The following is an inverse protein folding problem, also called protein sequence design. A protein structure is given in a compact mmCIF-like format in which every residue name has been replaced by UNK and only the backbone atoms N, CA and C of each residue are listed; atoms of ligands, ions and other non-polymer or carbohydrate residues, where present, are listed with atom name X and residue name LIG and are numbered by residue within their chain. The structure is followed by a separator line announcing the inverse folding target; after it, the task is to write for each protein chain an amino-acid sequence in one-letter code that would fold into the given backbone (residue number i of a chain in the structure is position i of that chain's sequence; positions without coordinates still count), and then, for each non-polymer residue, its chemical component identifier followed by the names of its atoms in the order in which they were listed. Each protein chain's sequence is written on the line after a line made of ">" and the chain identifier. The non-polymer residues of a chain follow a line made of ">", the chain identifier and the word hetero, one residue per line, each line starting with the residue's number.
data_IF_630259333035
#
_entry.id   IF_630259333035
#
_cell.length_a   1.000
_cell.length_b   1.000
_cell.length_c   1.000
_cell.angle_alpha   90.00
_cell.angle_beta   90.00
_cell.angle_gamma   90.00
#
_symmetry.space_group_name_H-M   'P 1'
#
loop_
_entity.id
_entity.type
_entity.pdbx_description
1 polymer ?
#
# COMPACT_ATOMS: atom_id res chain seq x y z
N UNK A 1 -14.78 4.77 16.39
CA UNK A 1 -14.19 4.16 15.01
C UNK A 1 -13.56 5.13 14.60
N UNK A 2 -12.64 6.20 14.21
CA UNK A 2 -11.82 6.91 13.27
C UNK A 2 -12.36 6.56 11.94
N UNK A 3 -13.25 7.79 11.26
CA UNK A 3 -13.17 7.03 9.96
C UNK A 3 -11.84 7.71 9.01
N UNK A 4 -11.74 6.94 8.51
CA UNK A 4 -10.27 6.77 7.70
C UNK A 4 -10.60 8.01 6.52
N UNK A 5 -10.07 8.89 6.63
CA UNK A 5 -10.61 10.63 6.48
C UNK A 5 -10.15 10.21 4.80
N UNK A 6 -11.65 10.37 3.61
CA UNK A 6 -11.47 10.37 2.14
C UNK A 6 -10.52 11.27 1.26
N UNK A 7 -9.99 10.93 0.97
CA UNK A 7 -8.63 11.84 0.63
C UNK A 7 -8.80 13.33 0.00
N UNK A 8 -8.36 14.37 0.33
CA UNK A 8 -9.06 15.74 -0.64
C UNK A 8 -8.99 15.33 -1.99
N UNK A 9 -9.76 15.85 -2.79
CA UNK A 9 -10.14 16.07 -4.55
C UNK A 9 -8.73 16.54 -4.74
N UNK A 10 -7.97 16.14 -5.77
CA UNK A 10 -6.63 16.52 -6.50
C UNK A 10 -5.10 15.97 -5.54
N UNK A 11 -5.42 15.34 -4.37
CA UNK A 11 -4.50 14.63 -3.70
C UNK A 11 -3.70 13.94 -4.63
N UNK A 12 -2.19 13.74 -4.26
CA UNK A 12 -1.23 12.81 -5.32
C UNK A 12 -1.37 11.60 -5.04
N UNK A 13 -2.02 10.65 -6.56
CA UNK A 13 -2.25 9.15 -6.14
C UNK A 13 -0.69 8.35 -6.55
N UNK A 14 -1.00 7.32 -5.36
CA UNK A 14 0.03 6.83 -5.36
C UNK A 14 -0.79 5.52 -5.83
N UNK A 15 0.29 4.65 -7.07
CA UNK A 15 -0.54 3.58 -7.34
C UNK A 15 0.47 2.68 -6.80
N UNK A 16 -0.35 1.42 -6.08
CA UNK A 16 0.33 0.14 -5.41
C UNK A 16 0.34 -0.42 -5.75
N UNK A 17 0.34 -2.09 -6.01
CA UNK A 17 -0.18 -3.35 -6.09
C UNK A 17 0.29 -4.06 -4.95
N UNK A 18 -0.72 -4.48 -4.85
CA UNK A 18 -1.25 -5.43 -3.37
C UNK A 18 -1.19 -7.42 -4.09
N UNK A 19 -0.20 -8.08 -3.61
CA UNK A 19 -0.34 -9.57 -3.61
C UNK A 19 -0.37 -10.35 -2.62
N UNK A 20 -1.56 -11.43 -2.81
CA UNK A 20 -1.81 -11.75 -1.57
C UNK A 20 -3.69 -12.24 -2.33
N UNK A 21 -3.79 -12.72 -1.30
CA UNK A 21 -5.52 -13.18 -0.96
C UNK A 21 -5.72 -13.35 0.45
N UNK A 22 -7.38 -13.54 0.30
CA UNK A 22 -7.96 -13.64 1.98
C UNK A 22 -7.84 -12.80 2.91
N UNK A 23 -8.62 -12.93 3.89
CA UNK A 23 -8.26 -11.99 5.15
C UNK A 23 -7.22 -10.66 5.38
N UNK A 24 -6.08 -11.50 4.77
CA UNK A 24 -4.38 -10.49 5.32
C UNK A 24 -4.57 -9.95 4.98
N UNK A 25 -4.73 -9.70 3.02
CA UNK A 25 -4.65 -8.83 2.59
C UNK A 25 -5.34 -7.42 2.69
N UNK A 26 -7.17 -8.12 2.81
CA UNK A 26 -8.24 -7.16 3.06
C UNK A 26 -7.61 -6.08 4.33
N UNK A 27 -6.67 -6.79 5.31
CA UNK A 27 -6.40 -5.61 6.66
C UNK A 27 -5.29 -5.06 6.28
N UNK A 28 -4.38 -5.23 5.30
CA UNK A 28 -3.31 -4.51 4.27
C UNK A 28 -4.18 -3.33 3.94
N UNK A 29 -4.41 -3.70 3.12
CA UNK A 29 -5.68 -2.93 2.58
C UNK A 29 -6.27 -1.46 2.87
N UNK A 30 -6.93 -1.89 3.97
CA UNK A 30 -7.59 -1.06 5.06
C UNK A 30 -6.36 -0.29 5.67
N UNK A 31 -5.41 -0.93 6.20
CA UNK A 31 -4.01 -0.39 6.82
C UNK A 31 -3.69 0.73 5.75
N UNK A 32 -3.35 0.75 5.02
CA UNK A 32 -2.58 1.91 3.69
C UNK A 32 -3.54 2.62 3.29
N UNK A 33 -5.38 2.08 3.27
CA UNK A 33 -6.23 3.48 2.78
C UNK A 33 -5.58 4.36 4.27
N UNK A 34 -6.04 3.70 5.29
CA UNK A 34 -5.79 4.79 6.28
C UNK A 34 -4.71 5.56 6.59
N UNK A 35 -3.49 4.76 6.27
CA UNK A 35 -2.61 5.73 6.36
C UNK A 35 -2.37 6.48 5.23
N UNK A 36 -2.91 6.37 3.95
CA UNK A 36 -2.82 6.98 2.75
C UNK A 36 -3.74 8.54 3.17
N UNK A 37 -4.83 8.64 3.87
CA UNK A 37 -5.89 9.19 3.93
C UNK A 37 -5.36 9.99 5.35
N UNK A 38 -4.42 9.52 6.35
CA UNK A 38 -3.81 10.66 7.50
C UNK A 38 -2.47 11.19 6.83
N UNK A 39 -2.15 11.07 5.20
CA UNK A 39 -1.19 11.69 5.05
C UNK A 39 -1.84 12.51 3.39
N UNK A 40 -3.06 12.53 3.55
CA UNK A 40 -3.68 13.21 2.31
C UNK A 40 -3.40 12.78 0.91
N UNK A 41 -3.52 11.63 0.72
CA UNK A 41 -2.81 10.89 -0.41
C UNK A 41 -3.64 10.03 -0.68
N UNK A 42 -4.12 10.15 -2.19
CA UNK A 42 -5.14 8.91 -2.93
C UNK A 42 -4.04 7.57 -3.25
N UNK A 43 -4.75 6.36 -2.91
CA UNK A 43 -4.17 5.40 -3.48
C UNK A 43 -4.74 4.66 -4.31
N UNK A 44 -4.20 4.01 -5.91
CA UNK A 44 -4.61 3.68 -6.29
C UNK A 44 -4.23 2.10 -6.26
N UNK A 45 -5.06 0.78 -5.83
CA UNK A 45 -4.45 -0.63 -5.07
C UNK A 45 -4.80 -1.24 -6.78
N UNK A 46 -3.80 -1.82 -7.28
CA UNK A 46 -4.11 -3.40 -7.90
C UNK A 46 -3.83 -4.26 -6.80
N UNK A 47 -4.77 -5.41 -7.22
CA UNK A 47 -4.62 -6.65 -6.58
C UNK A 47 -4.50 -7.95 -7.36
N UNK A 48 -2.91 -8.42 -6.87
CA UNK A 48 -2.31 -9.26 -8.09
C UNK A 48 -2.90 -10.78 -7.23
N UNK A 49 -3.66 -12.21 -7.32
CA UNK A 49 -3.06 -12.80 -6.54
C UNK A 49 -2.86 -14.38 -6.72
N UNK A 50 -1.95 -14.06 -7.65
CA UNK A 50 -0.88 -15.06 -8.19
C UNK A 50 0.66 -14.31 -7.75
N UNK A 51 0.57 -14.83 -6.45
CA UNK A 51 2.36 -14.40 -5.63
C UNK A 51 3.32 -15.13 -6.49
N UNK A 52 2.86 -16.69 -6.70
CA UNK A 52 3.85 -17.55 -7.54
C UNK A 52 4.71 -16.98 -8.91
N UNK A 53 3.51 -16.24 -9.46
CA UNK A 53 4.09 -15.74 -11.26
C UNK A 53 4.98 -14.19 -10.45
N UNK A 54 4.91 -14.04 -9.48
CA UNK A 54 6.51 -12.66 -9.38
C UNK A 54 7.15 -13.22 -8.76
N UNK A 55 7.47 -14.41 -8.08
CA UNK A 55 8.35 -15.22 -7.20
C UNK A 55 8.54 -14.60 -5.87
N UNK A 56 7.37 -14.90 -5.53
CA UNK A 56 7.23 -14.24 -4.31
C UNK A 56 6.66 -15.05 -2.94
N UNK A 57 7.48 -15.71 -2.21
CA UNK A 57 7.38 -16.89 -1.25
C UNK A 57 5.65 -16.48 -0.46
N UNK A 58 4.86 -17.71 -0.64
CA UNK A 58 3.69 -17.30 -0.15
C UNK A 58 3.54 -17.10 1.46
N UNK A 59 4.55 -17.52 2.22
CA UNK A 59 5.04 -16.35 3.47
C UNK A 59 5.38 -15.32 3.52
N UNK A 60 5.85 -14.63 2.76
CA UNK A 60 5.37 -13.26 2.32
C UNK A 60 4.73 -12.44 2.20
N UNK A 61 3.56 -13.30 1.92
CA UNK A 61 2.20 -12.26 1.65
C UNK A 61 1.00 -11.83 2.57
N UNK A 62 0.55 -11.09 2.60
CA UNK A 62 0.22 -10.01 1.92
C UNK A 62 1.30 -9.33 1.41
N UNK A 63 1.99 -8.91 0.31
CA UNK A 63 3.25 -7.95 0.27
C UNK A 63 2.32 -6.94 -0.52
N UNK A 64 3.20 -5.84 -0.78
CA UNK A 64 2.58 -4.59 -1.76
C UNK A 64 3.92 -4.27 -2.68
N UNK A 65 3.58 -3.88 -3.73
CA UNK A 65 4.93 -4.00 -4.78
C UNK A 65 4.79 -2.34 -5.54
N UNK A 66 5.80 -2.04 -5.95
CA UNK A 66 5.57 -0.73 -6.25
C UNK A 66 6.90 -1.22 -7.73
N UNK A 67 6.47 -0.80 -9.12
CA UNK A 67 6.82 -0.70 -10.27
C UNK A 67 7.70 -1.86 -10.21
N UNK A 68 6.96 -3.43 -9.71
CA UNK A 68 7.71 -4.75 -9.89
C UNK A 68 8.69 -4.95 -8.15
N UNK A 69 8.68 -3.90 -7.62
CA UNK A 69 9.36 -4.66 -6.76
C UNK A 69 8.85 -4.36 -5.11
N UNK A 70 8.86 -5.22 -4.47
CA UNK A 70 8.32 -5.55 -3.05
C UNK A 70 8.65 -4.25 -2.37
N UNK A 71 8.20 -3.91 -1.74
CA UNK A 71 8.27 -2.64 -0.78
C UNK A 71 7.79 -2.65 0.70
N UNK A 72 6.84 -3.62 0.93
CA UNK A 72 6.29 -4.25 2.39
C UNK A 72 6.01 -5.62 2.32
N UNK A 73 6.15 -6.52 2.93
CA UNK A 73 6.13 -7.52 3.13
C UNK A 73 4.96 -8.03 4.41
N UNK A 74 4.07 -8.81 4.45
CA UNK A 74 3.40 -9.77 5.55
C UNK A 74 1.94 -8.15 6.07
N UNK A 75 2.01 -8.51 7.57
CA UNK A 75 1.09 -7.42 7.81
C UNK A 75 1.97 -6.05 8.87
N UNK A 76 2.55 -4.99 8.09
CA UNK A 76 3.52 -4.04 8.80
C UNK A 76 2.48 -3.19 9.43
N UNK A 77 2.66 -2.58 10.30
CA UNK A 77 2.34 -1.63 11.27
C UNK A 77 1.77 -0.33 10.63
N UNK A 78 0.86 -0.11 11.15
CA UNK A 78 0.39 1.81 10.35
C UNK A 78 2.15 3.08 9.99
N UNK A 79 2.40 2.87 11.31
CA UNK A 79 3.20 3.91 11.13
C UNK A 79 4.45 3.35 10.28
N UNK A 80 4.47 2.09 9.78
CA UNK A 80 5.63 1.62 8.86
C UNK A 80 5.34 1.98 7.27
N UNK A 81 3.71 1.82 7.23
CA UNK A 81 3.04 2.23 5.96
C UNK A 81 3.49 3.79 6.18
N UNK A 82 2.89 4.39 7.00
CA UNK A 82 3.02 5.98 6.74
C UNK A 82 4.30 6.49 6.12
N UNK A 83 5.31 5.87 7.08
CA UNK A 83 7.22 6.60 6.63
C UNK A 83 7.13 6.19 5.17
N UNK A 84 7.04 4.76 4.97
CA UNK A 84 7.15 4.46 3.44
C UNK A 84 6.27 5.77 2.07
N UNK A 85 4.87 5.38 2.88
CA UNK A 85 4.31 6.78 1.97
C UNK A 85 5.15 8.22 1.78
N UNK A 86 5.04 8.71 2.92
CA UNK A 86 5.86 9.65 3.06
C UNK A 86 7.30 9.70 2.37
N UNK A 87 8.41 8.89 2.38
CA UNK A 87 9.40 9.14 1.27
C UNK A 87 9.26 8.88 0.00
N UNK A 88 7.94 7.77 -0.40
CA UNK A 88 7.77 7.50 -1.72
C UNK A 88 6.88 8.68 -2.83
N UNK A 89 5.92 9.08 -1.54
CA UNK A 89 5.60 10.18 -2.22
C UNK A 89 6.99 11.65 -2.62
N UNK A 90 7.51 12.10 -1.35
CA UNK A 90 8.58 12.98 -1.67
C UNK A 90 9.34 12.50 -3.01
N UNK A 91 9.63 11.36 -3.53
CA UNK A 91 10.44 10.77 -4.46
C UNK A 91 9.68 11.18 -6.09
N UNK A 92 8.88 11.49 -5.98
CA UNK A 92 7.87 11.81 -7.23
C UNK A 92 7.85 13.26 -7.10
N UNK A 93 7.52 13.88 -6.15
CA UNK A 93 7.20 15.54 -5.90
C UNK A 93 8.60 16.52 -6.30
N UNK A 94 9.50 15.64 -7.21
CA UNK A 94 11.01 16.60 -7.09
C UNK A 94 11.02 16.42 -8.44
N UNK A 95 10.95 17.83 -8.88
CA UNK A 95 11.19 18.27 -10.61
C UNK A 95 12.34 17.85 -11.15
#
# INVERSE_FOLDING_TARGET
>A
MPACIAPPPGAPVVALTLVGTGEPLLRLEKRLACAAAGLGLALDLTVLKDAEALGIPFAQTPAVLVERRVVLSGLPQTEEIEAWLRQSHRLEAQP
#
